data_IF_615363148154
#
_entry.id   IF_615363148154
#
_cell.length_a   1.000
_cell.length_b   1.000
_cell.length_c   1.000
_cell.angle_alpha   90.00
_cell.angle_beta   90.00
_cell.angle_gamma   90.00
#
_symmetry.space_group_name_H-M   'P 1'
#
loop_
_entity.id
_entity.type
_entity.pdbx_description
1 polymer ?
#
# COMPACT_ATOMS: atom_id res chain seq x y z
N UNK A 1 40.08 108.02 20.29
CA UNK A 1 39.29 107.83 20.88
C UNK A 1 37.64 108.34 20.23
N UNK A 2 37.46 109.68 20.39
CA UNK A 2 36.61 110.07 20.13
C UNK A 2 35.09 110.18 19.00
N UNK A 3 35.77 109.40 18.08
CA UNK A 3 34.80 109.26 16.94
C UNK A 3 34.10 107.82 17.48
N UNK A 4 34.30 107.20 18.12
CA UNK A 4 33.66 105.93 18.19
C UNK A 4 32.47 105.79 19.36
N UNK A 5 32.83 106.65 20.25
CA UNK A 5 32.11 106.44 21.44
C UNK A 5 30.47 107.69 21.29
N UNK A 6 30.86 108.57 20.01
CA UNK A 6 29.92 109.64 19.85
C UNK A 6 28.85 109.16 18.70
N UNK A 7 29.20 108.15 18.38
CA UNK A 7 27.98 106.79 17.59
C UNK A 7 27.76 106.23 18.05
N UNK A 8 28.01 105.56 19.58
CA UNK A 8 27.78 104.07 20.22
C UNK A 8 27.91 103.06 19.12
N UNK A 9 29.17 103.18 18.77
CA UNK A 9 29.76 102.15 18.03
C UNK A 9 30.63 100.91 18.97
N UNK A 10 30.84 101.60 20.01
CA UNK A 10 31.57 100.76 21.24
C UNK A 10 30.65 100.23 22.13
N UNK A 11 29.31 100.64 22.69
CA UNK A 11 28.13 99.83 23.09
C UNK A 11 28.01 98.68 22.26
N UNK A 12 27.37 98.94 20.76
CA UNK A 12 27.22 98.37 19.29
C UNK A 12 28.85 97.03 19.60
N UNK A 13 29.61 97.76 19.62
CA UNK A 13 30.90 96.71 19.63
C UNK A 13 30.38 95.67 21.21
N UNK A 14 30.61 95.45 21.80
CA UNK A 14 30.51 94.85 23.50
C UNK A 14 28.52 94.01 22.89
N UNK A 15 28.10 94.99 22.96
CA UNK A 15 27.06 93.61 22.55
C UNK A 15 26.95 92.78 21.46
N UNK A 16 28.06 93.34 20.57
CA UNK A 16 27.78 92.26 19.22
C UNK A 16 28.87 90.89 19.57
N UNK A 17 30.12 91.40 20.11
CA UNK A 17 31.43 90.71 21.32
C UNK A 17 30.70 89.79 22.28
N UNK A 18 29.32 90.28 22.77
CA UNK A 18 28.60 89.03 23.70
C UNK A 18 27.74 88.23 23.23
N UNK A 19 27.08 88.46 22.37
CA UNK A 19 26.12 88.40 21.30
C UNK A 19 27.25 86.81 20.72
N UNK A 20 28.29 87.16 20.28
CA UNK A 20 29.14 86.42 19.27
C UNK A 20 30.04 85.66 20.19
N UNK A 21 29.92 85.48 21.50
CA UNK A 21 30.87 84.72 22.39
C UNK A 21 30.70 83.39 22.05
N UNK A 22 31.40 82.59 21.17
CA UNK A 22 30.76 80.68 20.89
C UNK A 22 30.99 80.00 22.52
N UNK A 23 31.53 80.54 23.35
CA UNK A 23 31.72 79.53 24.96
C UNK A 23 30.33 80.05 25.56
N UNK A 24 29.50 80.85 24.89
CA UNK A 24 28.15 80.50 25.34
C UNK A 24 26.95 80.08 24.35
N UNK A 25 27.50 79.80 23.39
CA UNK A 25 26.41 79.17 22.31
C UNK A 25 26.33 77.61 22.91
N UNK A 26 25.29 77.52 23.71
CA UNK A 26 24.41 76.36 24.44
C UNK A 26 25.19 76.29 25.94
N UNK A 27 26.08 77.28 26.24
CA UNK A 27 26.55 76.85 27.65
C UNK A 27 25.53 77.86 28.65
N UNK A 28 25.19 78.41 28.19
CA UNK A 28 24.06 78.84 29.51
C UNK A 28 22.54 78.08 29.47
N UNK A 29 22.40 76.73 28.70
CA UNK A 29 21.60 76.00 28.92
C UNK A 29 21.48 75.58 29.88
N UNK A 30 20.65 75.91 31.17
CA UNK A 30 20.68 74.96 32.60
C UNK A 30 20.28 73.49 32.38
N UNK A 31 19.35 72.97 31.32
CA UNK A 31 19.50 71.65 31.20
C UNK A 31 19.57 71.10 29.76
N UNK A 32 21.05 70.91 29.58
CA UNK A 32 21.75 70.64 27.98
C UNK A 32 20.89 69.57 27.44
N UNK A 33 20.66 68.34 28.55
CA UNK A 33 19.86 67.17 27.71
C UNK A 33 18.57 67.07 27.17
N UNK A 34 17.67 68.31 28.17
CA UNK A 34 16.39 68.28 27.98
C UNK A 34 16.09 69.17 26.54
N UNK A 35 17.21 70.17 26.49
CA UNK A 35 16.86 70.93 25.34
C UNK A 35 17.72 70.17 24.01
N UNK A 36 18.34 69.02 24.00
CA UNK A 36 18.65 68.71 22.80
C UNK A 36 17.31 67.47 22.46
N UNK A 37 16.51 67.14 23.59
CA UNK A 37 15.86 66.32 23.11
C UNK A 37 14.51 67.18 22.73
N UNK A 38 14.24 67.97 23.12
CA UNK A 38 13.19 68.89 22.69
C UNK A 38 13.53 69.81 21.26
N UNK A 39 14.45 70.21 20.55
CA UNK A 39 14.93 70.42 19.34
C UNK A 39 15.63 69.37 18.64
N UNK A 40 15.32 67.93 19.17
CA UNK A 40 15.67 66.71 18.15
C UNK A 40 17.53 66.33 17.51
N UNK A 41 18.31 67.44 18.73
CA UNK A 41 19.35 67.40 18.33
C UNK A 41 20.13 66.23 18.68
N UNK A 42 21.39 65.35 17.58
CA UNK A 42 22.26 64.43 18.45
C UNK A 42 23.60 64.90 19.10
N UNK A 43 23.93 64.72 20.45
CA UNK A 43 25.22 64.37 20.94
C UNK A 43 26.15 64.60 19.81
N UNK A 44 27.27 65.04 19.79
CA UNK A 44 28.31 64.53 19.31
C UNK A 44 29.23 63.53 19.39
N UNK A 45 28.78 62.36 20.58
CA UNK A 45 29.12 61.53 21.17
C UNK A 45 27.93 60.54 21.59
N UNK A 46 26.44 60.85 21.16
CA UNK A 46 25.31 60.41 21.93
C UNK A 46 25.16 59.23 21.18
N UNK A 47 24.52 57.86 21.41
CA UNK A 47 23.40 57.43 20.75
C UNK A 47 22.39 58.55 20.67
N UNK A 48 21.14 57.97 19.33
CA UNK A 48 20.59 58.88 19.15
C UNK A 48 19.17 59.17 20.11
N UNK A 49 19.18 60.19 21.00
CA UNK A 49 18.13 60.23 21.97
C UNK A 49 16.54 60.55 21.41
N UNK A 50 16.35 60.37 20.05
CA UNK A 50 15.15 60.20 19.19
C UNK A 50 15.28 58.79 18.11
N UNK A 51 15.49 57.44 19.37
CA UNK A 51 15.28 56.26 18.83
C UNK A 51 14.18 56.38 19.60
N UNK A 52 13.05 56.96 18.84
CA UNK A 52 11.34 56.10 19.23
C UNK A 52 11.34 55.09 19.48
N UNK A 53 11.70 54.68 21.22
CA UNK A 53 11.54 53.71 21.27
C UNK A 53 9.96 52.91 21.21
N UNK A 54 9.79 51.63 20.46
CA UNK A 54 8.33 51.42 20.48
C UNK A 54 7.48 51.13 21.79
N UNK A 55 7.32 52.30 22.38
CA UNK A 55 6.40 51.63 24.05
C UNK A 55 5.42 51.07 23.38
N UNK A 56 5.10 49.51 24.24
CA UNK A 56 3.82 48.99 24.38
C UNK A 56 2.70 49.97 24.91
N UNK A 57 2.03 50.37 23.93
CA UNK A 57 0.62 50.84 24.36
C UNK A 57 -0.73 49.91 25.49
N UNK A 58 -0.18 49.10 25.96
CA UNK A 58 -0.66 48.42 26.69
C UNK A 58 -1.60 47.22 26.06
N UNK A 59 -2.44 46.91 26.95
CA UNK A 59 -3.72 46.04 26.43
C UNK A 59 -4.44 46.10 25.17
N UNK A 60 -4.15 46.44 24.05
CA UNK A 60 -5.46 46.26 22.78
C UNK A 60 -6.11 45.46 23.04
N UNK A 61 -7.34 45.73 21.96
CA UNK A 61 -8.25 44.43 22.14
C UNK A 61 -8.11 44.14 20.63
N UNK A 62 -8.70 43.15 20.45
CA UNK A 62 -8.30 42.43 18.93
C UNK A 62 -9.15 43.13 18.15
N UNK A 63 -8.82 43.86 17.01
CA UNK A 63 -9.79 44.17 15.98
C UNK A 63 -10.25 42.91 15.24
N UNK A 64 -11.92 42.85 14.85
CA UNK A 64 -12.77 42.61 14.03
C UNK A 64 -13.46 43.15 13.27
N UNK A 65 -14.18 42.35 12.60
CA UNK A 65 -14.89 43.46 11.31
C UNK A 65 -13.90 43.71 10.43
N UNK A 66 -14.79 44.49 9.48
CA UNK A 66 -14.01 45.79 8.74
C UNK A 66 -13.07 47.10 10.38
N UNK A 67 -13.30 46.66 11.67
CA UNK A 67 -13.10 47.39 12.23
C UNK A 67 -11.22 47.90 12.17
N UNK A 68 -10.66 48.92 12.06
CA UNK A 68 -8.76 49.34 11.96
C UNK A 68 -8.77 49.95 12.49
N UNK A 69 -7.65 49.98 13.31
CA UNK A 69 -6.97 50.82 14.30
C UNK A 69 -6.81 52.25 14.03
N UNK A 70 -7.18 53.42 14.98
CA UNK A 70 -7.53 54.26 15.12
C UNK A 70 -5.92 55.20 15.02
N UNK A 71 -5.10 54.16 15.35
CA UNK A 71 -3.43 55.04 15.43
C UNK A 71 -2.62 54.65 13.80
N UNK A 72 -2.43 55.82 13.40
CA UNK A 72 -0.96 55.85 12.48
C UNK A 72 0.20 55.02 12.26
N UNK A 73 0.76 54.08 11.57
CA UNK A 73 1.90 53.64 12.12
C UNK A 73 2.35 52.24 12.26
N UNK A 74 3.81 52.13 13.24
CA UNK A 74 4.01 51.35 13.53
C UNK A 74 3.36 51.15 15.06
N UNK A 75 2.69 50.52 15.75
CA UNK A 75 2.10 50.22 16.91
C UNK A 75 2.45 48.48 17.67
N UNK A 76 2.81 49.23 19.03
CA UNK A 76 3.08 47.95 20.18
C UNK A 76 2.06 47.88 20.70
N UNK A 77 1.53 46.63 21.06
CA UNK A 77 0.69 46.40 22.53
C UNK A 77 0.74 45.23 22.94
N UNK A 78 0.08 44.87 23.88
CA UNK A 78 -0.09 43.47 24.68
C UNK A 78 -1.41 42.79 24.19
N UNK A 79 -0.92 41.82 24.56
CA UNK A 79 -2.16 40.18 23.99
C UNK A 79 -2.50 40.35 25.96
N UNK A 80 -3.49 40.14 26.27
CA UNK A 80 -3.94 40.36 28.07
C UNK A 80 -5.21 39.64 27.91
N UNK A 81 -5.72 38.76 27.37
CA UNK A 81 -7.07 37.65 27.64
C UNK A 81 -8.21 38.52 26.98
N UNK A 82 -7.74 39.08 25.67
CA UNK A 82 -8.32 40.56 25.23
C UNK A 82 -8.91 40.45 23.84
N UNK A 83 -9.08 38.65 23.22
CA UNK A 83 -9.39 38.91 21.72
C UNK A 83 -8.93 37.55 20.46
N UNK A 84 -7.50 37.65 21.25
CA UNK A 84 -6.73 37.59 20.25
C UNK A 84 -6.52 35.47 20.11
N UNK A 85 -5.84 35.35 18.93
CA UNK A 85 -5.55 33.53 19.01
C UNK A 85 -4.87 33.36 20.13
N UNK A 86 -4.35 33.79 21.05
CA UNK A 86 -3.56 33.34 22.18
C UNK A 86 -4.19 34.48 23.45
N UNK A 87 -4.02 33.52 24.37
CA UNK A 87 -4.60 34.07 25.68
C UNK A 87 -3.09 35.16 26.68
N UNK A 88 -2.03 35.45 26.08
CA UNK A 88 -1.10 36.21 26.76
C UNK A 88 0.23 36.48 25.15
N UNK A 89 0.38 37.41 25.37
CA UNK A 89 1.51 37.68 24.03
C UNK A 89 1.87 39.20 23.68
N UNK A 90 2.47 39.98 22.62
CA UNK A 90 2.70 40.95 21.98
C UNK A 90 2.17 41.39 20.66
N UNK A 91 1.58 41.99 20.52
CA UNK A 91 1.27 42.26 18.94
C UNK A 91 1.95 43.54 18.04
N UNK A 92 2.44 43.49 17.14
CA UNK A 92 2.70 44.45 16.28
C UNK A 92 1.83 44.65 15.37
N UNK A 93 1.36 45.78 15.26
CA UNK A 93 0.49 46.64 14.16
C UNK A 93 0.66 47.38 13.64
N UNK A 94 1.36 47.52 12.28
CA UNK A 94 1.14 47.91 11.59
C UNK A 94 -0.05 48.66 10.54
N UNK A 95 -0.73 50.12 10.63
CA UNK A 95 -1.72 50.84 9.65
C UNK A 95 -0.98 51.65 8.66
N UNK A 96 -1.74 51.74 7.95
CA UNK A 96 -1.28 52.47 6.62
C UNK A 96 -2.53 52.44 5.59
N UNK A 97 -2.74 52.76 4.41
CA UNK A 97 -3.54 52.32 3.19
C UNK A 97 -4.20 51.28 3.40
N UNK A 98 -3.17 49.80 3.56
CA UNK A 98 -3.75 48.69 4.10
C UNK A 98 -3.33 48.64 5.56
N UNK A 99 -3.96 47.36 6.18
CA UNK A 99 -3.48 46.97 7.94
C UNK A 99 -2.95 45.17 7.97
N UNK A 100 -1.64 45.52 8.65
CA UNK A 100 -1.19 44.19 9.34
C UNK A 100 -1.08 44.35 10.42
N UNK A 101 -1.23 42.64 10.70
CA UNK A 101 -0.56 42.19 12.35
C UNK A 101 0.06 41.44 12.59
N UNK A 102 1.01 41.24 13.42
CA UNK A 102 1.88 40.35 13.73
C UNK A 102 1.61 39.83 15.41
N UNK A 103 1.00 39.11 16.02
CA UNK A 103 0.89 38.11 17.38
C UNK A 103 2.18 37.19 17.75
N UNK A 104 2.49 37.42 18.50
CA UNK A 104 3.55 36.82 18.94
C UNK A 104 3.06 36.40 20.75
N UNK A 105 2.70 34.89 20.77
CA UNK A 105 2.25 34.49 21.65
C UNK A 105 3.28 34.29 22.89
N UNK A 106 3.02 34.35 24.32
CA UNK A 106 4.07 33.36 25.70
C UNK A 106 3.08 32.37 25.83
N UNK A 107 4.80 32.04 25.57
CA UNK A 107 4.44 30.34 26.12
C UNK A 107 3.98 29.76 27.68
N UNK A 108 4.31 30.58 28.63
CA UNK A 108 4.09 30.48 29.82
C UNK A 108 5.07 29.41 30.28
N UNK A 109 6.11 29.52 29.82
CA UNK A 109 7.48 28.51 30.82
C UNK A 109 8.72 29.05 30.02
N UNK A 110 9.67 29.01 30.45
CA UNK A 110 10.57 29.45 30.64
C UNK A 110 11.63 28.64 29.23
N UNK A 111 12.10 29.42 28.16
CA UNK A 111 12.70 28.78 27.35
C UNK A 111 12.09 27.83 26.16
N UNK A 112 11.01 28.18 26.65
CA UNK A 112 9.67 27.00 25.74
C UNK A 112 9.00 28.08 24.34
N UNK A 113 9.15 27.36 23.15
CA UNK A 113 8.60 28.36 22.04
C UNK A 113 7.09 28.39 21.86
N UNK A 114 7.01 29.81 21.51
CA UNK A 114 5.50 30.11 21.57
C UNK A 114 4.93 30.27 20.02
N UNK A 115 3.71 30.05 20.08
CA UNK A 115 3.18 30.07 18.71
C UNK A 115 2.95 31.92 18.21
N UNK A 116 3.21 31.79 16.58
CA UNK A 116 3.39 33.22 16.10
C UNK A 116 1.97 33.33 15.02
N UNK A 117 1.60 34.06 14.71
CA UNK A 117 0.68 34.58 14.10
C UNK A 117 0.52 35.90 13.01
N UNK A 118 0.07 35.75 11.92
CA UNK A 118 -0.26 36.78 11.23
C UNK A 118 -1.49 36.92 10.46
N UNK A 119 -1.78 38.29 10.41
CA UNK A 119 -3.36 38.83 9.23
C UNK A 119 -2.66 40.21 8.90
N UNK A 120 -4.27 40.35 7.99
CA UNK A 120 -3.84 41.06 7.04
C UNK A 120 -5.51 42.08 7.02
N UNK A 121 -5.42 43.22 6.75
CA UNK A 121 -6.61 43.81 6.36
C UNK A 121 -6.22 44.78 5.08
N UNK A 122 -7.07 44.51 3.98
CA UNK A 122 -6.92 45.26 2.74
C UNK A 122 -7.27 46.88 2.64
N UNK A 123 -6.59 47.63 1.64
CA UNK A 123 -6.93 49.11 1.80
C UNK A 123 -8.58 49.51 0.84
N UNK A 124 -9.62 48.66 1.62
CA UNK A 124 -10.73 49.30 1.12
C UNK A 124 -11.59 48.99 2.65
N UNK A 125 -12.73 50.39 2.53
CA UNK A 125 -13.22 50.70 3.75
C UNK A 125 -14.27 49.45 4.24
N UNK A 126 -15.05 48.52 3.21
CA UNK A 126 -15.77 47.41 3.72
C UNK A 126 -14.67 45.98 3.51
N UNK A 127 -13.22 45.74 4.03
CA UNK A 127 -12.46 44.95 4.01
C UNK A 127 -12.81 44.31 5.27
N UNK A 128 -12.67 42.70 5.46
CA UNK A 128 -12.80 42.80 6.61
C UNK A 128 -11.28 41.95 7.05
N UNK A 129 -10.97 41.99 8.08
CA UNK A 129 -9.70 41.05 8.49
C UNK A 129 -9.70 39.90 8.08
N UNK A 130 -8.41 39.23 7.48
CA UNK A 130 -7.65 38.21 7.56
C UNK A 130 -8.16 37.64 8.82
N UNK A 131 -9.14 36.32 8.25
CA UNK A 131 -8.28 35.18 9.49
C UNK A 131 -6.96 35.26 10.22
N UNK A 132 -6.63 34.73 10.92
CA UNK A 132 -5.19 34.68 11.95
C UNK A 132 -4.49 33.22 11.16
N UNK A 133 -3.74 33.23 10.32
CA UNK A 133 -2.71 32.34 9.88
C UNK A 133 -1.73 32.58 10.88
N UNK A 134 -1.44 30.97 11.53
CA UNK A 134 0.00 30.78 12.38
C UNK A 134 0.99 30.43 11.42
N UNK A 135 2.18 31.03 12.18
CA UNK A 135 3.38 31.00 11.31
C UNK A 135 4.26 29.22 11.74
N UNK A 136 4.26 27.98 11.06
CA UNK A 136 4.74 27.04 11.90
C UNK A 136 6.15 26.94 11.66
N UNK A 137 7.03 26.40 12.92
CA UNK A 137 8.55 26.14 12.98
C UNK A 137 8.40 25.09 13.40
N UNK A 138 10.14 24.29 13.20
CA UNK A 138 10.85 22.72 13.48
C UNK A 138 10.41 22.45 14.90
N UNK A 139 10.02 23.75 15.77
CA UNK A 139 9.61 23.74 17.30
C UNK A 139 8.29 24.11 17.71
N UNK A 140 7.71 24.61 16.65
CA UNK A 140 5.95 24.48 16.53
C UNK A 140 5.34 24.17 15.26
N UNK A 141 5.53 22.83 15.00
CA UNK A 141 5.29 22.34 13.61
C UNK A 141 3.54 22.28 13.27
N UNK A 142 3.18 22.37 12.23
CA UNK A 142 1.44 21.97 12.06
C UNK A 142 0.71 20.97 12.27
N UNK A 143 0.03 20.79 13.07
CA UNK A 143 -1.09 19.39 13.79
C UNK A 143 -0.81 18.54 12.53
N UNK A 144 0.22 17.77 11.94
CA UNK A 144 -0.21 16.60 11.25
C UNK A 144 -0.89 16.97 10.14
N UNK A 145 0.28 16.31 9.37
CA UNK A 145 -0.31 15.58 7.97
C UNK A 145 0.03 13.89 7.90
N UNK A 146 1.41 13.81 8.31
CA UNK A 146 1.79 12.35 8.76
C UNK A 146 2.70 12.20 9.84
N UNK A 147 2.63 11.29 10.56
CA UNK A 147 3.15 11.24 12.32
C UNK A 147 4.20 10.57 11.87
N UNK A 148 5.50 10.93 12.54
CA UNK A 148 6.94 10.56 12.69
C UNK A 148 6.58 8.92 13.20
N UNK A 149 7.48 7.65 12.08
CA UNK A 149 7.21 6.27 12.07
C UNK A 149 6.44 5.63 11.27
N UNK A 150 5.48 6.14 10.48
CA UNK A 150 4.46 5.91 9.37
C UNK A 150 5.24 5.33 8.21
N UNK A 151 4.56 4.50 7.72
CA UNK A 151 5.56 4.04 6.67
C UNK A 151 4.76 4.87 5.35
N UNK A 152 5.94 5.29 4.22
CA UNK A 152 5.67 5.83 3.45
C UNK A 152 6.01 5.32 2.25
N UNK A 153 5.00 4.90 1.14
CA UNK A 153 4.84 4.60 0.09
C UNK A 153 6.18 5.68 -0.75
N UNK A 154 7.46 5.14 -1.16
CA UNK A 154 8.44 6.18 -1.92
C UNK A 154 8.61 5.64 -3.30
N UNK A 155 8.15 6.48 -4.52
CA UNK A 155 8.23 6.36 -5.93
C UNK A 155 9.59 6.31 -6.38
N UNK A 156 10.84 6.28 -5.85
CA UNK A 156 12.24 6.61 -6.03
C UNK A 156 13.41 5.79 -5.20
N UNK A 157 14.26 5.88 -5.85
CA UNK A 157 15.44 5.03 -5.36
C UNK A 157 16.14 6.35 -4.67
N UNK A 158 16.26 7.26 -4.41
CA UNK A 158 16.82 7.98 -4.12
C UNK A 158 16.04 8.51 -3.04
N UNK A 159 16.77 8.74 -1.29
CA UNK A 159 15.44 8.75 -0.22
C UNK A 159 16.15 9.95 -0.38
N UNK A 160 14.86 10.68 0.53
CA UNK A 160 14.97 12.13 1.01
C UNK A 160 15.43 12.53 2.15
N UNK A 161 16.00 13.92 2.62
CA UNK A 161 16.65 14.10 3.68
C UNK A 161 15.30 13.86 4.65
N UNK A 162 16.19 13.51 5.49
CA UNK A 162 15.34 13.24 7.12
C UNK A 162 14.50 12.07 6.70
N UNK A 163 14.63 10.88 5.80
CA UNK A 163 14.09 10.07 5.83
C UNK A 163 15.06 8.90 5.52
N UNK A 164 14.71 7.60 6.35
CA UNK A 164 15.41 6.02 5.99
C UNK A 164 14.14 5.43 5.06
N UNK A 165 14.92 4.51 4.30
CA UNK A 165 14.48 3.17 3.93
C UNK A 165 14.36 2.25 5.45
N UNK A 166 13.05 1.81 4.97
CA UNK A 166 12.41 0.53 6.12
C UNK A 166 13.20 -0.91 5.61
N UNK A 167 14.36 -1.47 5.93
CA UNK A 167 15.23 -2.16 5.80
C UNK A 167 15.35 -3.07 7.17
N UNK A 168 15.11 -2.47 7.94
CA UNK A 168 15.24 -3.70 9.66
C UNK A 168 16.42 -3.29 10.36
N UNK A 169 16.46 -2.04 9.71
CA UNK A 169 18.01 -1.41 10.69
C UNK A 169 17.54 -0.74 11.94
N UNK A 170 18.53 -0.83 12.75
CA UNK A 170 18.23 0.21 14.46
C UNK A 170 18.69 1.85 14.22
N UNK A 171 18.28 2.16 15.41
CA UNK A 171 18.50 3.37 15.69
C UNK A 171 18.53 4.28 16.83
N UNK A 172 19.03 4.99 16.77
CA UNK A 172 19.34 5.81 17.98
C UNK A 172 17.95 6.62 18.88
N UNK A 173 17.63 5.85 20.16
CA UNK A 173 16.10 6.42 20.87
C UNK A 173 16.24 7.46 21.16
N UNK A 174 17.75 7.72 21.80
CA UNK A 174 17.81 9.58 22.01
C UNK A 174 17.73 10.17 20.99
N UNK A 175 18.66 10.18 19.72
CA UNK A 175 18.47 11.00 19.04
C UNK A 175 16.92 11.28 18.11
N UNK A 176 16.68 10.45 18.27
CA UNK A 176 14.86 10.20 17.54
C UNK A 176 13.96 9.10 18.01
N UNK A 177 13.46 10.72 19.74
CA UNK A 177 12.97 10.37 20.41
C UNK A 177 11.24 9.90 20.03
N UNK A 178 11.15 10.80 18.79
CA UNK A 178 9.59 10.81 18.06
C UNK A 178 9.20 9.14 17.53
N UNK A 179 10.34 8.63 16.68
CA UNK A 179 10.52 7.29 16.10
C UNK A 179 10.45 6.38 17.08
N UNK A 180 11.00 6.32 18.17
CA UNK A 180 11.21 5.46 19.42
C UNK A 180 9.81 5.55 19.93
N UNK A 181 9.34 6.53 19.83
CA UNK A 181 7.34 6.51 20.28
C UNK A 181 6.40 5.33 19.47
N UNK A 182 6.91 5.27 18.30
CA UNK A 182 6.61 4.57 17.16
C UNK A 182 7.35 2.81 17.54
N UNK A 183 8.22 2.89 16.81
CA UNK A 183 9.13 1.58 17.07
C UNK A 183 9.71 1.26 18.80
N UNK A 184 9.39 1.04 19.88
CA UNK A 184 10.00 0.98 21.50
C UNK A 184 11.06 -0.07 21.40
N UNK A 185 11.31 -0.89 20.18
CA UNK A 185 12.65 -1.58 20.18
C UNK A 185 13.59 -1.03 19.70
N UNK A 186 13.27 -0.28 19.09
CA UNK A 186 14.74 0.96 18.23
C UNK A 186 15.01 0.22 17.01
N UNK A 187 14.23 -0.19 16.45
CA UNK A 187 14.53 -1.15 15.03
C UNK A 187 13.46 -0.90 14.18
N UNK A 188 13.40 -0.17 13.08
CA UNK A 188 12.89 0.41 12.29
C UNK A 188 12.43 -1.36 11.46
N UNK A 189 11.45 -1.41 10.76
CA UNK A 189 10.95 -2.94 10.41
C UNK A 189 10.94 -2.93 8.94
N UNK A 190 11.50 -4.20 8.74
CA UNK A 190 12.28 -4.14 7.03
C UNK A 190 10.55 -4.48 6.19
N UNK A 191 10.41 -3.50 5.77
CA UNK A 191 9.04 -3.74 4.03
C UNK A 191 9.13 -4.06 3.05
N UNK A 192 10.80 -4.63 2.69
CA UNK A 192 10.92 -5.01 1.52
C UNK A 192 9.93 -6.27 0.89
N UNK A 193 9.18 -6.34 0.13
CA UNK A 193 8.53 -7.83 -0.26
C UNK A 193 7.32 -7.53 0.50
N UNK A 194 7.02 -6.76 1.63
CA UNK A 194 5.96 -6.79 2.20
C UNK A 194 4.79 -5.64 2.12
N UNK A 195 3.61 -6.25 2.21
CA UNK A 195 2.25 -5.93 1.99
C UNK A 195 1.55 -5.20 3.34
N UNK A 196 1.21 -3.83 3.30
CA UNK A 196 0.64 -3.42 4.60
C UNK A 196 -0.93 -4.08 4.87
N UNK A 197 -1.32 -4.75 5.38
CA UNK A 197 -2.51 -5.31 5.85
C UNK A 197 -2.69 -4.53 7.54
N UNK A 198 -4.48 -3.91 7.73
CA UNK A 198 -4.89 -3.46 8.46
C UNK A 198 -4.69 -4.57 9.68
N UNK A 199 -4.14 -4.27 10.82
CA UNK A 199 -4.25 -4.86 12.53
C UNK A 199 -5.90 -5.65 12.18
N UNK A 200 -5.81 -6.95 12.61
CA UNK A 200 -7.19 -7.47 12.56
C UNK A 200 -7.84 -6.66 13.94
N UNK A 201 -8.78 -7.26 14.29
CA UNK A 201 -9.68 -6.98 15.64
C UNK A 201 -8.85 -7.86 16.81
N UNK A 202 -8.65 -8.99 16.70
CA UNK A 202 -8.06 -9.83 16.93
C UNK A 202 -7.02 -11.33 16.26
N UNK A 203 -6.52 -11.88 17.20
CA UNK A 203 -5.48 -12.99 16.38
C UNK A 203 -4.12 -12.91 15.36
N UNK A 204 -3.85 -11.07 15.87
CA UNK A 204 -2.65 -10.91 15.83
C UNK A 204 -1.81 -9.33 16.34
N UNK A 205 -0.84 -9.31 16.39
CA UNK A 205 0.11 -8.24 16.97
C UNK A 205 -0.04 -7.10 15.78
N UNK A 206 0.80 -6.05 16.37
CA UNK A 206 0.60 -4.66 15.56
C UNK A 206 2.17 -5.12 15.29
N UNK A 207 2.92 -5.25 13.68
CA UNK A 207 3.94 -5.33 13.26
C UNK A 207 4.27 -7.39 12.98
N UNK A 208 3.17 -8.12 13.24
CA UNK A 208 3.47 -9.16 13.18
C UNK A 208 3.67 -9.61 11.91
N UNK A 209 3.97 -10.16 11.16
CA UNK A 209 4.46 -10.47 9.69
C UNK A 209 3.23 -12.02 9.40
N UNK A 210 2.94 -11.94 8.79
CA UNK A 210 1.77 -13.30 7.86
C UNK A 210 2.13 -13.13 6.21
N UNK A 211 2.82 -14.88 6.65
CA UNK A 211 3.17 -15.31 4.69
C UNK A 211 2.00 -15.56 3.89
N UNK A 212 2.14 -15.22 2.68
CA UNK A 212 1.33 -15.47 1.54
C UNK A 212 0.88 -17.01 1.48
N UNK A 213 -0.36 -17.31 1.20
CA UNK A 213 -1.29 -17.92 1.05
C UNK A 213 -2.17 -18.52 0.09
N UNK A 214 -2.73 -19.43 -0.40
CA UNK A 214 -3.60 -19.63 -1.41
C UNK A 214 -5.08 -20.09 -0.38
N UNK A 215 -6.09 -19.29 -0.59
CA UNK A 215 -7.58 -19.73 0.13
C UNK A 215 -7.59 -21.57 -0.08
N UNK A 216 -8.84 -22.27 1.21
CA UNK A 216 -8.39 -23.28 0.69
C UNK A 216 -9.97 -23.61 -0.34
N UNK A 217 -9.36 -24.55 -1.14
CA UNK A 217 -10.14 -25.10 -2.21
C UNK A 217 -10.23 -26.52 -2.66
N UNK A 218 -11.05 -27.07 -3.83
CA UNK A 218 -11.02 -27.94 -4.43
C UNK A 218 -11.50 -28.27 -5.89
N UNK A 219 -11.36 -28.70 -6.84
CA UNK A 219 -11.55 -28.80 -8.30
C UNK A 219 -12.16 -30.56 -8.44
N UNK A 220 -13.07 -30.34 -8.90
CA UNK A 220 -13.43 -31.20 -10.06
C UNK A 220 -12.82 -32.23 -11.24
N UNK A 221 -12.75 -33.45 -10.97
CA UNK A 221 -11.73 -34.00 -11.98
C UNK A 221 -12.51 -35.09 -12.73
N UNK A 222 -12.33 -35.62 -13.75
CA UNK A 222 -12.90 -36.87 -14.67
C UNK A 222 -12.16 -37.51 -15.37
N UNK A 223 -12.25 -38.55 -15.13
CA UNK A 223 -11.47 -39.58 -16.03
C UNK A 223 -12.30 -40.32 -17.13
N UNK A 224 -11.82 -40.07 -18.51
CA UNK A 224 -12.16 -40.40 -19.89
C UNK A 224 -12.20 -42.10 -19.91
N UNK A 225 -13.57 -41.94 -20.76
CA UNK A 225 -13.74 -43.89 -21.24
C UNK A 225 -12.59 -44.25 -21.34
N UNK A 226 -12.27 -45.52 -21.94
CA UNK A 226 -11.25 -46.68 -22.53
C UNK A 226 -11.29 -47.69 -23.03
N UNK A 227 -11.61 -47.26 -24.32
CA UNK A 227 -11.89 -48.89 -24.66
C UNK A 227 -10.57 -50.31 -24.45
N UNK A 228 -10.86 -51.08 -23.97
CA UNK A 228 -9.53 -52.17 -24.12
C UNK A 228 -9.49 -52.83 -25.54
N UNK A 229 -10.26 -52.67 -25.95
CA UNK A 229 -10.13 -53.56 -27.75
C UNK A 229 -10.88 -55.00 -27.92
N UNK A 230 -10.71 -55.63 -28.94
CA UNK A 230 -10.88 -57.28 -28.91
C UNK A 230 -9.81 -58.15 -28.52
N UNK A 231 -9.93 -59.58 -28.22
CA UNK A 231 -8.58 -59.87 -27.68
C UNK A 231 -9.01 -61.22 -28.35
N UNK A 232 -7.79 -62.14 -28.16
CA UNK A 232 -8.46 -63.49 -29.06
C UNK A 232 -7.94 -64.52 -27.99
N UNK A 233 -8.59 -65.98 -27.90
CA UNK A 233 -8.15 -67.04 -26.98
C UNK A 233 -7.27 -67.84 -27.26
N UNK A 234 -6.88 -68.42 -26.53
CA UNK A 234 -5.32 -69.49 -27.32
C UNK A 234 -6.70 -70.59 -28.14
N UNK A 235 -5.91 -71.16 -28.71
CA UNK A 235 -6.36 -72.50 -29.63
C UNK A 235 -6.14 -73.54 -28.73
N UNK A 236 -7.66 -74.39 -29.15
CA UNK A 236 -8.24 -75.89 -28.46
C UNK A 236 -8.40 -76.51 -29.54
N UNK A 237 -7.99 -78.02 -29.81
CA UNK A 237 -8.15 -78.95 -30.60
C UNK A 237 -8.87 -79.89 -29.88
N UNK A 238 -10.06 -80.48 -29.92
CA UNK A 238 -10.94 -81.56 -29.87
C UNK A 238 -10.29 -83.03 -30.52
N UNK A 239 -9.31 -83.00 -31.33
CA UNK A 239 -8.47 -84.09 -31.96
C UNK A 239 -9.91 -85.19 -32.69
N UNK A 240 -9.34 -86.19 -32.61
CA UNK A 240 -10.46 -87.36 -33.67
C UNK A 240 -11.02 -87.93 -32.92
N UNK A 241 -12.64 -87.58 -32.52
CA UNK A 241 -13.57 -88.68 -31.84
C UNK A 241 -14.21 -89.77 -32.71
N UNK A 242 -14.39 -90.98 -32.34
CA UNK A 242 -15.26 -91.88 -32.86
C UNK A 242 -16.57 -92.20 -32.07
N UNK A 243 -17.41 -92.72 -33.30
CA UNK A 243 -18.75 -93.02 -33.12
C UNK A 243 -18.97 -94.72 -32.29
N UNK A 244 -19.89 -94.48 -32.09
CA UNK A 244 -20.43 -96.09 -31.60
C UNK A 244 -20.52 -96.94 -32.40
N UNK A 245 -20.29 -98.06 -32.01
CA UNK A 245 -20.98 -99.18 -32.97
C UNK A 245 -22.20 -99.77 -33.44
N UNK A 246 -22.76 -99.27 -34.70
CA UNK A 246 -24.18 -99.87 -35.10
C UNK A 246 -24.60 -99.89 -36.25
N UNK A 247 -26.17 -100.40 -37.03
CA UNK A 247 -26.15 -101.00 -37.91
C UNK A 247 -26.29 -101.82 -38.28
N UNK A 248 -25.92 -103.35 -37.72
CA UNK A 248 -26.30 -104.93 -37.98
C UNK A 248 -27.10 -104.97 -38.08
N UNK A 249 -27.71 -105.29 -39.64
CA UNK A 249 -29.11 -105.64 -40.09
C UNK A 249 -28.74 -106.94 -40.99
N UNK A 250 -29.84 -107.88 -41.20
CA UNK A 250 -29.85 -108.92 -41.83
C UNK A 250 -30.89 -108.42 -43.19
N UNK A 251 -31.04 -109.38 -43.86
CA UNK A 251 -31.89 -108.59 -45.38
C UNK A 251 -32.47 -110.56 -45.64
N UNK A 252 -33.51 -110.33 -46.13
CA UNK A 252 -34.44 -111.86 -46.37
C UNK A 252 -34.46 -111.88 -48.27
N UNK A 253 -34.23 -112.77 -48.86
CA UNK A 253 -34.46 -113.14 -49.92
C UNK A 253 -35.44 -114.18 -50.51
N UNK A 254 -36.16 -114.29 -51.07
CA UNK A 254 -37.38 -115.70 -51.84
C UNK A 254 -37.03 -115.36 -53.06
N UNK A 255 -36.27 -116.34 -53.67
CA UNK A 255 -36.69 -116.44 -55.44
C UNK A 255 -37.46 -117.18 -55.33
N UNK A 256 -38.18 -116.66 -56.98
CA UNK A 256 -39.61 -117.81 -57.35
C UNK A 256 -39.33 -118.19 -58.93
N UNK A 257 -38.38 -118.99 -59.01
CA UNK A 257 -38.05 -120.11 -60.47
C UNK A 257 -39.17 -120.89 -60.58
N UNK A 258 -39.07 -120.60 -62.04
CA UNK A 258 -40.47 -120.92 -63.26
C UNK A 258 -39.21 -122.31 -63.95
N UNK A 259 -39.71 -123.47 -64.01
CA UNK A 259 -38.52 -124.77 -64.84
C UNK A 259 -39.82 -124.93 -66.01
N UNK A 260 -39.79 -124.88 -67.02
CA UNK A 260 -40.80 -125.37 -67.66
C UNK A 260 -40.40 -126.84 -68.00
N UNK A 261 -38.99 -127.44 -67.81
CA UNK A 261 -38.97 -128.77 -68.19
C UNK A 261 -38.21 -129.80 -67.25
N UNK A 262 -38.21 -129.07 -65.54
CA UNK A 262 -38.11 -130.67 -64.85
C UNK A 262 -36.90 -130.60 -65.14
N UNK A 263 -35.62 -130.43 -65.21
CA UNK A 263 -34.26 -130.56 -64.79
C UNK A 263 -33.25 -129.86 -64.03
N UNK A 264 -32.95 -130.92 -62.72
CA UNK A 264 -32.83 -130.18 -61.61
C UNK A 264 -31.83 -129.57 -61.30
N UNK A 265 -30.95 -128.97 -62.37
CA UNK A 265 -29.64 -128.79 -62.62
C UNK A 265 -29.45 -126.84 -62.34
N UNK A 266 -30.16 -126.01 -62.06
CA UNK A 266 -29.88 -125.03 -61.28
C UNK A 266 -29.40 -125.19 -60.00
N UNK A 267 -28.40 -124.20 -59.90
CA UNK A 267 -27.66 -124.20 -58.59
C UNK A 267 -28.87 -122.89 -58.60
N UNK A 268 -29.58 -122.59 -58.25
CA UNK A 268 -30.27 -121.12 -57.47
C UNK A 268 -29.40 -121.22 -56.13
N UNK A 269 -29.50 -119.78 -55.73
CA UNK A 269 -29.37 -118.97 -54.77
C UNK A 269 -30.17 -119.55 -53.80
N UNK A 270 -29.65 -120.69 -53.14
CA UNK A 270 -30.98 -121.47 -52.27
C UNK A 270 -30.17 -120.71 -50.86
N UNK A 271 -31.13 -120.19 -49.93
CA UNK A 271 -31.13 -120.05 -48.55
C UNK A 271 -30.12 -121.37 -47.69
N UNK A 272 -28.98 -121.22 -47.05
CA UNK A 272 -28.15 -122.45 -46.76
C UNK A 272 -27.27 -123.00 -47.60
N UNK A 273 -26.77 -122.74 -48.65
CA UNK A 273 -25.89 -123.40 -49.69
C UNK A 273 -24.35 -123.00 -49.23
N UNK A 274 -24.65 -121.84 -48.26
CA UNK A 274 -23.10 -121.05 -47.64
C UNK A 274 -22.94 -119.89 -49.21
N UNK A 275 -23.47 -119.97 -50.11
CA UNK A 275 -23.30 -118.59 -50.96
C UNK A 275 -23.38 -117.14 -49.66
N UNK A 276 -22.16 -116.66 -50.65
CA UNK A 276 -22.39 -115.48 -49.51
C UNK A 276 -22.59 -113.82 -50.60
N UNK A 277 -23.19 -112.93 -50.17
CA UNK A 277 -23.35 -111.92 -51.16
C UNK A 277 -21.84 -110.92 -51.09
N UNK A 278 -21.56 -110.03 -51.89
CA UNK A 278 -21.02 -109.46 -52.29
C UNK A 278 -20.52 -108.05 -51.10
N UNK A 279 -19.36 -107.69 -50.54
CA UNK A 279 -19.07 -106.74 -49.96
C UNK A 279 -19.75 -105.07 -50.30
N UNK A 280 -20.54 -105.32 -49.91
CA UNK A 280 -21.15 -103.72 -50.05
C UNK A 280 -21.57 -102.84 -48.01
N UNK A 281 -22.34 -102.01 -48.71
CA UNK A 281 -22.71 -100.84 -47.12
C UNK A 281 -21.37 -100.30 -46.87
N UNK A 282 -20.41 -99.80 -47.35
CA UNK A 282 -19.13 -98.93 -46.52
C UNK A 282 -20.30 -97.52 -47.24
N UNK A 283 -20.44 -96.92 -46.31
CA UNK A 283 -21.18 -95.66 -46.20
C UNK A 283 -20.50 -94.39 -44.61
N UNK A 284 -20.33 -93.41 -44.60
CA UNK A 284 -20.37 -92.61 -44.28
C UNK A 284 -21.38 -91.39 -43.41
N UNK A 285 -21.47 -90.80 -42.91
CA UNK A 285 -22.39 -89.57 -42.17
C UNK A 285 -21.50 -88.86 -41.85
N UNK A 286 -22.92 -87.57 -42.18
CA UNK A 286 -21.99 -86.17 -41.94
C UNK A 286 -22.93 -85.67 -40.45
N UNK A 287 -21.77 -85.46 -39.33
CA UNK A 287 -22.52 -85.00 -38.24
C UNK A 287 -21.82 -83.51 -38.16
N UNK A 288 -23.03 -82.58 -38.06
CA UNK A 288 -23.14 -80.87 -37.99
C UNK A 288 -22.55 -81.05 -36.23
N UNK A 289 -21.53 -80.08 -35.85
CA UNK A 289 -21.52 -80.28 -34.31
C UNK A 289 -22.09 -79.03 -33.40
N UNK A 290 -22.13 -78.02 -34.80
CA UNK A 290 -22.23 -76.52 -34.28
C UNK A 290 -21.47 -75.15 -33.79
N UNK A 291 -21.86 -74.39 -33.53
CA UNK A 291 -21.29 -72.90 -32.83
C UNK A 291 -21.24 -73.21 -31.26
N UNK A 292 -20.22 -72.56 -30.64
CA UNK A 292 -20.70 -72.47 -29.00
C UNK A 292 -19.69 -71.42 -28.91
N UNK A 293 -19.73 -70.48 -27.49
CA UNK A 293 -19.76 -69.19 -27.25
C UNK A 293 -19.07 -69.57 -25.56
N UNK A 294 -18.08 -68.86 -25.23
CA UNK A 294 -17.78 -68.97 -24.05
C UNK A 294 -18.12 -67.52 -23.11
N UNK A 295 -18.61 -67.30 -22.03
CA UNK A 295 -18.86 -66.17 -21.08
C UNK A 295 -16.72 -65.88 -20.23
N UNK A 296 -16.06 -64.55 -19.97
CA UNK A 296 -15.87 -64.52 -19.15
C UNK A 296 -15.63 -63.53 -18.20
N UNK A 297 -15.02 -63.46 -16.93
CA UNK A 297 -15.39 -62.65 -15.70
C UNK A 297 -13.60 -61.75 -15.63
N UNK A 298 -13.61 -60.69 -16.05
CA UNK A 298 -12.47 -59.65 -16.16
C UNK A 298 -12.18 -58.96 -14.45
N UNK A 299 -13.25 -58.96 -14.10
CA UNK A 299 -13.12 -58.28 -12.70
C UNK A 299 -12.82 -56.59 -12.36
N UNK A 300 -13.24 -56.33 -11.24
CA UNK A 300 -12.84 -54.86 -10.76
C UNK A 300 -11.15 -54.57 -10.57
N UNK A 301 -10.88 -53.15 -11.25
CA UNK A 301 -9.51 -52.58 -11.09
C UNK A 301 -9.98 -51.24 -10.75
N UNK A 302 -8.61 -50.57 -10.45
CA UNK A 302 -8.26 -48.97 -10.36
C UNK A 302 -7.32 -48.48 -10.49
N UNK A 303 -7.13 -46.89 -10.18
CA UNK A 303 -6.07 -46.56 -10.90
C UNK A 303 -5.43 -45.61 -9.89
N UNK A 304 -3.93 -45.43 -9.79
CA UNK A 304 -3.50 -43.60 -9.45
C UNK A 304 -3.91 -42.50 -9.68
N UNK A 305 -3.86 -41.72 -8.84
CA UNK A 305 -4.20 -40.30 -9.79
C UNK A 305 -3.50 -39.46 -8.71
N UNK A 306 -2.38 -39.01 -9.68
CA UNK A 306 -1.52 -37.92 -8.90
C UNK A 306 -1.49 -36.32 -9.07
N UNK A 307 -1.86 -35.07 -9.05
CA UNK A 307 -2.23 -34.16 -9.54
C UNK A 307 -0.45 -33.25 -8.81
N UNK A 308 -0.20 -33.17 -9.77
CA UNK A 308 1.38 -32.38 -10.01
C UNK A 308 1.02 -30.91 -9.28
N UNK A 309 2.14 -30.21 -8.63
CA UNK A 309 1.74 -28.80 -7.95
C UNK A 309 2.10 -27.74 -9.48
N UNK A 310 1.23 -26.69 -9.07
CA UNK A 310 0.88 -25.69 -10.36
C UNK A 310 1.17 -24.30 -9.48
N UNK A 311 1.69 -23.27 -9.86
CA UNK A 311 1.65 -22.25 -8.74
C UNK A 311 2.88 -21.34 -9.43
N UNK A 312 3.16 -19.88 -8.67
CA UNK A 312 4.73 -19.51 -9.12
C UNK A 312 5.19 -19.58 -7.39
N UNK A 313 6.00 -18.70 -7.24
CA UNK A 313 6.92 -19.52 -5.75
C UNK A 313 6.04 -18.04 -4.47
N UNK A 314 5.21 -17.05 -5.08
CA UNK A 314 4.55 -16.13 -4.29
C UNK A 314 3.32 -16.62 -4.63
N UNK A 315 2.35 -16.16 -3.73
CA UNK A 315 1.03 -15.58 -3.73
C UNK A 315 0.47 -14.38 -4.10
N UNK A 316 0.65 -13.44 -5.34
CA UNK A 316 0.71 -12.28 -5.38
C UNK A 316 -0.99 -11.51 -6.03
N UNK A 317 -1.09 -10.51 -5.84
CA UNK A 317 -1.99 -9.84 -6.30
C UNK A 317 -1.29 -8.85 -7.51
N UNK A 318 -1.86 -8.10 -8.25
CA UNK A 318 -1.65 -7.15 -9.06
C UNK A 318 -1.39 -6.30 -8.21
N UNK A 319 0.19 -5.39 -8.15
CA UNK A 319 1.33 -4.56 -7.61
C UNK A 319 2.20 -3.92 -8.35
N UNK A 320 2.50 -2.76 -8.06
CA UNK A 320 3.47 -1.59 -8.10
C UNK A 320 4.43 -1.60 -7.04
N UNK A 321 5.97 -1.57 -7.41
CA UNK A 321 7.02 -1.73 -6.35
C UNK A 321 6.94 -0.36 -6.09
N UNK A 322 7.12 0.11 -4.51
CA UNK A 322 7.60 1.38 -3.86
C UNK A 322 8.62 1.22 -2.94
N UNK A 323 9.21 1.66 -2.62
CA UNK A 323 10.28 1.76 -1.84
C UNK A 323 9.67 2.19 -0.30
N UNK A 324 9.53 1.43 0.66
CA UNK A 324 9.11 1.77 1.50
C UNK A 324 10.33 3.21 2.77
N UNK A 325 9.56 4.23 2.79
CA UNK A 325 10.19 4.81 3.84
C UNK A 325 9.82 5.54 4.85
N UNK A 326 10.59 5.83 5.86
CA UNK A 326 10.05 6.45 7.12
C UNK A 326 10.53 7.98 7.92
N UNK A 327 10.25 8.70 8.35
CA UNK A 327 10.52 10.46 8.95
C UNK A 327 11.23 9.74 9.79
N UNK A 328 12.37 10.43 10.44
CA UNK A 328 13.06 10.19 11.24
C UNK A 328 12.18 11.01 12.71
N UNK A 329 12.18 12.26 12.01
CA UNK A 329 12.30 13.50 13.21
C UNK A 329 10.83 14.45 12.82
#
# INVERSE_FOLDING_TARGET
DGLIEYVGLRETINHAADALLKSQNGGDIPEKPLFVQNIGALPASGTAVAANRLASRGALPALTGATRGSDSGLIMGEVYNNGYPTQYGNILRLTGTGDGEILIGWSGTNGAPAPAYIRSHRDTADAEWSEWAMLYTSLNPPPNSYPVGAAIAWPSDATPAGYALMQGQSFDKSAYPLLAIAYPSGIIPDMRGWTIKGKPISGRAVLSQEMDGNKSHSHSARAQDTDLGTKSTSSFDYGTKSTNTTGNHTHQFGGYINSYWGDSNHTSFQPGGGAWTQAAGDHAHTVYIGGHEHTMYIGPHGHVVIVDADGNAETTVKNIAFNYIVRLA
#
